data_IF_352858194028
#
_entry.id   IF_352858194028
#
_cell.length_a   1.000
_cell.length_b   1.000
_cell.length_c   1.000
_cell.angle_alpha   90.00
_cell.angle_beta   90.00
_cell.angle_gamma   90.00
#
_symmetry.space_group_name_H-M   'P 1'
#
loop_
_entity.id
_entity.type
_entity.pdbx_description
1 polymer ?
#
# COMPACT_ATOMS: atom_id res chain seq x y z
N UNK A 1 11.64 6.62 -14.76
CA UNK A 1 11.83 5.88 -13.28
C UNK A 1 10.37 6.73 -12.66
N UNK A 2 9.52 5.94 -11.98
CA UNK A 2 7.92 6.09 -11.53
C UNK A 2 8.73 5.88 -10.37
N UNK A 3 8.61 7.17 -9.22
CA UNK A 3 8.58 7.38 -7.93
C UNK A 3 7.30 6.94 -7.25
N UNK A 4 7.30 6.34 -5.96
CA UNK A 4 6.21 5.69 -5.55
C UNK A 4 5.39 6.85 -5.48
N UNK A 5 5.90 8.39 -5.07
CA UNK A 5 4.87 9.75 -5.15
C UNK A 5 4.12 9.33 -6.01
N UNK A 6 4.44 9.22 -7.51
CA UNK A 6 3.19 9.17 -8.33
C UNK A 6 2.40 8.58 -8.44
N UNK A 7 2.74 7.09 -7.98
CA UNK A 7 1.26 6.11 -7.70
C UNK A 7 0.58 6.34 -6.58
N UNK A 8 1.06 7.14 -5.41
CA UNK A 8 0.12 7.69 -4.36
C UNK A 8 -0.79 8.55 -4.79
N UNK A 9 0.02 9.42 -5.66
CA UNK A 9 -0.62 10.58 -6.72
C UNK A 9 -1.90 9.91 -7.46
N UNK A 10 -1.66 8.98 -8.25
CA UNK A 10 -2.38 8.34 -9.39
C UNK A 10 -3.62 7.54 -8.16
N UNK A 11 -3.00 7.10 -6.86
CA UNK A 11 -4.36 6.45 -6.09
C UNK A 11 -5.16 7.41 -5.51
N UNK A 12 -4.35 8.82 -4.95
CA UNK A 12 -5.98 9.76 -4.92
C UNK A 12 -6.44 10.34 -5.90
N UNK A 13 -5.77 10.52 -6.80
CA UNK A 13 -6.65 11.14 -7.91
C UNK A 13 -7.79 10.43 -8.68
N UNK A 14 -7.88 8.45 -8.16
CA UNK A 14 -8.87 7.78 -8.66
C UNK A 14 -9.55 7.31 -7.69
N UNK A 15 -9.85 7.84 -6.67
CA UNK A 15 -10.81 8.10 -5.78
C UNK A 15 -12.00 8.12 -5.62
N UNK A 16 -11.87 9.69 -6.49
CA UNK A 16 -13.32 9.77 -6.55
C UNK A 16 -14.30 9.20 -8.21
N UNK A 17 -12.98 8.02 -8.63
CA UNK A 17 -13.33 6.84 -9.75
C UNK A 17 -14.00 5.70 -8.92
N UNK A 18 -13.34 5.28 -7.52
CA UNK A 18 -14.07 3.78 -7.21
C UNK A 18 -15.24 4.09 -6.94
N UNK A 19 -16.22 3.39 -7.81
CA UNK A 19 -17.78 2.87 -7.43
C UNK A 19 -17.59 1.95 -6.14
N UNK A 20 -16.81 1.38 -5.48
CA UNK A 20 -16.96 0.45 -4.22
C UNK A 20 -16.69 1.13 -3.62
N UNK A 21 -15.80 1.87 -3.26
CA UNK A 21 -15.89 3.24 -2.34
C UNK A 21 -16.89 4.25 -2.21
N UNK A 22 -17.42 4.61 -3.45
CA UNK A 22 -18.98 5.29 -3.11
C UNK A 22 -19.76 4.68 -2.40
N UNK A 23 -20.00 3.36 -3.10
CA UNK A 23 -21.17 2.57 -2.36
C UNK A 23 -20.92 2.47 -0.99
N UNK A 24 -19.67 2.34 -0.52
CA UNK A 24 -19.25 2.10 0.48
C UNK A 24 -19.00 3.34 1.28
N UNK A 25 -19.26 4.44 0.63
CA UNK A 25 -18.37 5.45 1.30
C UNK A 25 -18.39 5.66 3.11
N UNK A 26 -19.24 5.90 4.02
CA UNK A 26 -19.40 6.12 5.55
C UNK A 26 -18.89 4.91 6.01
N UNK A 27 -18.86 3.79 5.35
CA UNK A 27 -17.77 2.62 6.11
C UNK A 27 -16.65 3.04 5.80
N UNK A 28 -15.93 3.23 4.60
CA UNK A 28 -14.20 3.82 4.50
C UNK A 28 -14.31 5.20 5.76
N UNK A 29 -15.17 6.11 5.13
CA UNK A 29 -15.33 7.20 6.08
C UNK A 29 -14.52 7.05 7.77
N UNK A 30 -15.48 5.92 8.38
CA UNK A 30 -15.47 5.29 9.72
C UNK A 30 -13.94 4.80 9.81
N UNK A 31 -13.70 3.87 8.96
CA UNK A 31 -12.17 3.49 8.86
C UNK A 31 -11.03 4.68 9.67
N UNK A 32 -11.31 5.71 8.78
CA UNK A 32 -10.47 6.46 8.67
C UNK A 32 -10.74 7.94 9.41
N UNK A 33 -11.67 7.61 10.15
CA UNK A 33 -11.40 9.19 10.85
C UNK A 33 -10.78 9.60 11.84
N UNK A 34 -9.75 8.51 12.72
CA UNK A 34 -8.89 8.60 13.33
C UNK A 34 -7.37 9.79 12.32
N UNK A 35 -7.69 10.25 11.03
CA UNK A 35 -6.59 10.86 10.67
C UNK A 35 -7.59 12.56 10.73
N UNK A 36 -8.57 12.94 11.33
CA UNK A 36 -9.03 14.28 11.62
C UNK A 36 -9.17 15.08 10.45
N UNK A 37 -9.47 13.87 9.40
CA UNK A 37 -9.87 15.09 7.63
C UNK A 37 -11.32 15.35 7.90
N UNK A 38 -11.67 16.84 6.94
CA UNK A 38 -12.70 17.13 6.99
C UNK A 38 -13.14 16.55 5.55
N UNK A 39 -14.47 15.98 5.52
CA UNK A 39 -15.09 15.67 4.11
C UNK A 39 -16.03 15.76 4.32
N UNK A 40 -17.09 15.72 3.72
CA UNK A 40 -18.62 15.17 2.90
C UNK A 40 -19.08 14.01 2.28
N UNK A 41 -18.41 14.46 1.29
CA UNK A 41 -18.10 13.42 -0.09
C UNK A 41 -17.23 13.12 -0.29
N UNK A 42 -16.99 12.23 -1.81
CA UNK A 42 -15.83 11.46 -2.05
C UNK A 42 -14.75 12.50 -2.49
N UNK A 43 -15.44 13.33 -2.88
CA UNK A 43 -14.03 14.58 -3.73
C UNK A 43 -13.91 15.49 -2.97
N UNK A 44 -14.37 15.77 -1.92
CA UNK A 44 -13.53 16.47 -0.72
C UNK A 44 -12.69 15.37 0.29
N UNK A 45 -13.29 13.88 0.50
CA UNK A 45 -12.24 13.24 0.66
C UNK A 45 -10.94 13.03 -0.02
N UNK A 46 -11.32 13.46 -1.41
CA UNK A 46 -9.91 12.93 -2.63
C UNK A 46 -8.99 14.16 -2.23
N UNK A 47 -9.82 15.67 -1.66
CA UNK A 47 -9.33 17.02 -1.88
C UNK A 47 -8.37 17.24 -0.04
N UNK A 48 -9.05 16.59 0.27
CA UNK A 48 -7.97 16.45 2.05
C UNK A 48 -7.10 15.46 1.74
N UNK A 49 -6.79 14.47 1.13
CA UNK A 49 -5.85 13.60 0.87
C UNK A 49 -5.10 14.00 -0.04
N UNK A 50 -4.84 14.42 -0.91
CA UNK A 50 -3.94 15.24 -1.87
C UNK A 50 -3.75 16.56 -1.36
N UNK A 51 -4.22 17.26 -0.21
CA UNK A 51 -3.86 18.35 0.68
C UNK A 51 -2.79 17.70 1.83
N UNK A 52 -3.20 16.67 1.68
CA UNK A 52 -2.44 15.94 3.30
C UNK A 52 -1.28 15.57 2.87
N UNK A 53 -0.99 14.74 1.48
CA UNK A 53 0.42 14.38 0.76
C UNK A 53 0.49 15.60 0.38
N UNK A 54 0.41 16.76 -0.31
CA UNK A 54 1.21 17.86 -0.76
C UNK A 54 1.93 18.89 1.09
N UNK A 55 1.52 18.56 1.89
CA UNK A 55 2.08 19.02 3.04
C UNK A 55 3.33 17.90 3.63
N UNK A 56 2.35 16.65 3.94
CA UNK A 56 3.39 15.64 4.65
C UNK A 56 3.18 14.62 4.64
N UNK A 57 3.67 13.90 3.47
CA UNK A 57 3.88 12.48 3.33
C UNK A 57 4.53 11.82 4.60
N UNK A 58 3.17 11.02 5.55
CA UNK A 58 3.34 10.37 6.97
C UNK A 58 3.33 8.94 6.48
N UNK A 59 3.16 7.83 6.84
CA UNK A 59 3.10 6.68 6.71
C UNK A 59 1.31 5.98 6.91
N UNK A 60 0.83 7.01 8.31
CA UNK A 60 -0.13 6.83 8.62
C UNK A 60 -1.51 7.13 7.14
N UNK A 61 -1.13 8.23 6.55
CA UNK A 61 -1.86 8.52 5.04
C UNK A 61 -1.57 7.49 3.88
N UNK A 62 -0.19 6.55 3.81
CA UNK A 62 0.13 5.60 2.78
C UNK A 62 -0.35 4.46 3.89
N UNK A 63 -0.79 4.10 4.54
CA UNK A 63 -1.56 2.95 5.24
C UNK A 63 -3.39 3.18 5.00
N UNK A 64 -3.32 3.92 5.18
CA UNK A 64 -4.83 4.71 5.56
C UNK A 64 -5.04 5.16 4.09
N UNK A 65 -4.46 5.24 2.78
CA UNK A 65 -5.10 5.20 1.06
C UNK A 65 -4.98 3.77 0.92
N UNK A 66 -4.05 3.33 0.87
CA UNK A 66 -4.57 1.47 1.16
C UNK A 66 -5.35 0.74 1.78
N UNK A 67 -6.09 1.46 2.98
CA UNK A 67 -7.44 0.80 3.60
C UNK A 67 -8.25 1.23 2.87
N UNK A 68 -8.69 2.79 1.89
CA UNK A 68 -9.79 2.56 1.16
C UNK A 68 -10.26 2.74 -0.08
N UNK A 69 -8.49 2.28 -0.60
CA UNK A 69 -8.46 1.76 -2.24
C UNK A 69 -7.65 0.12 -2.30
N UNK A 70 -8.04 -0.41 -3.42
CA UNK A 70 -7.53 -1.60 -3.74
C UNK A 70 -6.11 -0.94 -4.32
N UNK A 71 -5.11 -1.54 -3.83
CA UNK A 71 -4.01 -0.94 -4.58
C UNK A 71 -3.07 -2.36 -5.62
N UNK A 72 -3.75 -3.41 -5.50
CA UNK A 72 -3.58 -4.38 -6.25
C UNK A 72 -3.51 -4.11 -8.31
N UNK A 73 -4.52 -2.86 -8.60
CA UNK A 73 -4.56 -2.46 -10.12
C UNK A 73 -3.24 -1.80 -10.37
N UNK A 74 -2.57 -0.75 -9.50
CA UNK A 74 -1.71 0.00 -9.69
C UNK A 74 -0.33 -0.50 -9.42
N UNK A 75 0.16 -2.01 -8.49
CA UNK A 75 1.07 -2.98 -8.76
C UNK A 75 1.31 -3.35 -9.91
N UNK A 76 0.71 -3.74 -10.58
CA UNK A 76 0.60 -3.88 -12.57
C UNK A 76 1.44 -2.85 -13.15
N UNK A 77 1.18 -2.07 -12.75
CA UNK A 77 1.98 -0.40 -13.36
C UNK A 77 3.03 -0.75 -12.52
N UNK A 78 4.03 -1.11 -11.26
CA UNK A 78 5.02 -1.12 -11.28
C UNK A 78 5.77 -2.67 -11.98
N UNK A 79 5.00 -3.63 -12.61
CA UNK A 79 5.35 -5.02 -13.15
C UNK A 79 5.14 -4.12 -14.79
N UNK A 80 4.58 -2.99 -14.74
CA UNK A 80 5.18 -3.07 -16.81
C UNK A 80 6.08 -2.08 -16.42
N UNK A 81 6.68 -1.32 -15.60
CA UNK A 81 8.08 -1.01 -15.36
C UNK A 81 8.93 -1.45 -15.37
N UNK A 82 9.03 -2.79 -14.33
CA UNK A 82 10.34 -3.97 -14.30
C UNK A 82 10.21 -4.86 -15.84
N UNK A 83 9.21 -4.87 -16.54
CA UNK A 83 9.74 -5.28 -18.28
C UNK A 83 10.78 -4.99 -18.86
N UNK A 84 10.69 -3.72 -19.02
CA UNK A 84 11.66 -3.16 -19.57
C UNK A 84 13.05 -2.87 -18.94
N UNK A 85 13.15 -3.89 -17.58
CA UNK A 85 14.30 -4.11 -16.96
C UNK A 85 14.89 -5.50 -16.52
N UNK A 86 13.63 -6.27 -16.91
CA UNK A 86 13.41 -7.33 -17.04
C UNK A 86 14.11 -8.20 -18.49
N UNK A 87 13.85 -7.32 -19.12
CA UNK A 87 14.62 -7.90 -20.82
C UNK A 87 16.15 -8.25 -20.60
N UNK A 88 16.77 -7.79 -19.26
CA UNK A 88 18.27 -7.33 -19.34
C UNK A 88 18.57 -8.22 -17.83
N UNK A 89 17.74 -8.50 -17.03
CA UNK A 89 18.21 -9.75 -16.14
C UNK A 89 17.62 -10.93 -16.31
N UNK A 90 18.26 -11.86 -15.82
CA UNK A 90 18.16 -13.18 -16.32
C UNK A 90 17.66 -13.22 -14.76
N UNK A 91 16.84 -14.71 -14.85
CA UNK A 91 16.26 -15.59 -13.71
C UNK A 91 17.01 -15.37 -12.25
N UNK A 92 18.02 -15.59 -12.54
CA UNK A 92 19.17 -16.21 -10.88
C UNK A 92 18.93 -14.42 -10.64
N UNK A 93 19.50 -13.72 -11.38
CA UNK A 93 19.61 -12.11 -11.04
C UNK A 93 18.57 -11.50 -10.34
N UNK A 94 16.99 -12.05 -11.28
CA UNK A 94 15.54 -12.08 -10.70
C UNK A 94 15.35 -12.41 -9.21
N UNK A 95 15.97 -13.30 -8.58
CA UNK A 95 15.63 -14.65 -7.41
C UNK A 95 17.05 -13.59 -6.79
N UNK A 96 18.06 -13.57 -7.00
CA UNK A 96 18.92 -13.00 -6.09
C UNK A 96 18.68 -11.37 -5.80
N UNK A 97 17.96 -10.66 -6.48
CA UNK A 97 17.85 -9.27 -5.90
C UNK A 97 16.50 -9.44 -5.43
N UNK A 98 15.19 -10.26 -5.66
CA UNK A 98 14.41 -10.39 -4.73
C UNK A 98 14.46 -10.99 -3.37
N UNK A 99 15.55 -12.02 -2.82
CA UNK A 99 16.35 -12.44 -1.96
C UNK A 99 16.79 -11.45 -1.13
N UNK A 100 17.08 -9.98 -1.41
CA UNK A 100 18.28 -9.10 -1.30
C UNK A 100 17.02 -8.31 -0.80
N UNK A 101 16.06 -7.98 -1.50
CA UNK A 101 14.61 -7.01 -1.05
C UNK A 101 14.14 -7.57 0.12
N UNK A 102 13.74 -9.36 0.20
CA UNK A 102 13.50 -9.55 1.05
C UNK A 102 14.04 -9.44 2.30
N UNK A 103 15.44 -9.87 2.85
CA UNK A 103 16.58 -9.93 3.43
C UNK A 103 16.35 -8.54 4.11
N UNK A 104 16.48 -7.23 3.13
CA UNK A 104 16.61 -5.50 3.88
C UNK A 104 14.84 -5.94 4.44
N UNK A 105 14.46 -5.72 3.90
CA UNK A 105 12.90 -5.65 4.45
C UNK A 105 12.54 -6.30 5.79
N UNK A 106 13.42 -7.99 5.60
CA UNK A 106 12.84 -8.39 6.84
C UNK A 106 14.22 -7.98 8.63
N UNK A 107 15.03 -7.41 7.87
CA UNK A 107 16.26 -6.99 8.86
C UNK A 107 15.65 -5.52 9.37
N UNK A 108 14.73 -4.61 8.58
CA UNK A 108 13.99 -3.54 8.82
C UNK A 108 13.56 -3.71 10.00
N UNK A 109 13.56 -2.98 11.36
CA UNK A 109 12.90 -2.89 12.37
C UNK A 109 11.55 -2.26 12.33
N UNK A 110 11.78 -0.85 11.87
CA UNK A 110 11.27 0.00 11.04
C UNK A 110 9.64 0.35 11.00
N UNK A 111 8.51 0.46 10.92
CA UNK A 111 7.26 0.28 10.64
C UNK A 111 7.09 1.80 9.55
N UNK A 112 7.95 2.43 9.32
CA UNK A 112 8.04 3.32 8.22
C UNK A 112 8.60 2.66 7.08
N UNK A 113 8.87 1.52 6.50
CA UNK A 113 8.51 0.68 5.54
C UNK A 113 7.41 -0.09 5.59
N UNK A 114 6.79 0.81 4.88
CA UNK A 114 5.25 0.19 4.76
C UNK A 114 4.96 -1.65 4.07
N UNK A 115 6.17 -2.12 2.96
CA UNK A 115 6.66 -3.34 2.46
C UNK A 115 7.22 -4.12 3.67
N UNK A 116 7.70 -3.71 4.62
CA UNK A 116 8.23 -4.58 5.55
C UNK A 116 7.10 -4.90 7.13
N UNK A 117 6.09 -3.84 6.85
CA UNK A 117 4.90 -3.70 8.26
C UNK A 117 4.06 -4.57 7.28
N UNK A 118 3.43 -4.63 6.16
CA UNK A 118 3.37 -5.90 5.31
C UNK A 118 3.38 -6.92 5.42
N UNK A 119 5.04 -7.60 4.81
CA UNK A 119 5.42 -8.10 5.16
C UNK A 119 5.68 -9.15 6.77
N UNK A 120 5.81 -8.44 7.48
CA UNK A 120 5.59 -8.74 9.12
C UNK A 120 4.22 -9.30 9.32
N UNK A 121 3.38 -8.35 8.65
CA UNK A 121 1.84 -8.95 8.75
C UNK A 121 1.27 -10.55 8.02
N UNK A 122 2.31 -10.89 6.89
CA UNK A 122 1.59 -11.65 6.48
C UNK A 122 2.49 -13.19 6.89
N UNK A 123 3.68 -12.64 7.23
CA UNK A 123 4.33 -13.56 8.33
C UNK A 123 3.89 -13.85 9.38
N UNK A 124 3.39 -12.82 10.26
CA UNK A 124 2.34 -13.21 11.26
C UNK A 124 2.00 -14.45 11.07
N UNK A 125 0.51 -13.50 9.84
CA UNK A 125 -0.62 -14.70 9.63
C UNK A 125 0.11 -16.03 9.01
N UNK A 126 0.68 -16.61 8.76
CA UNK A 126 1.59 -17.79 8.30
C UNK A 126 1.85 -18.47 9.23
N UNK A 127 2.32 -18.10 10.42
CA UNK A 127 3.23 -18.82 11.34
C UNK A 127 2.44 -18.40 12.99
N UNK A 128 1.83 -17.78 12.92
CA UNK A 128 0.63 -17.61 14.10
C UNK A 128 -0.32 -18.13 14.19
N UNK A 129 -1.07 -17.88 13.25
CA UNK A 129 -2.34 -19.50 12.70
C UNK A 129 -2.26 -20.92 12.83
N UNK A 130 -0.44 -21.58 12.80
CA UNK A 130 -0.18 -22.38 12.87
C UNK A 130 -0.27 -22.92 14.38
N UNK A 131 0.07 -22.09 15.19
CA UNK A 131 0.00 -22.16 16.88
C UNK A 131 -1.40 -22.73 17.21
N UNK A 132 -2.70 -22.69 16.77
CA UNK A 132 -3.68 -22.84 17.17
C UNK A 132 -4.60 -23.70 17.02
N UNK A 133 -3.82 -24.86 16.02
CA UNK A 133 -4.24 -26.37 15.76
C UNK A 133 -3.61 -27.12 16.17
N UNK A 134 -2.65 -27.03 17.06
CA UNK A 134 -2.28 -28.51 17.63
C UNK A 134 -2.52 -28.62 19.41
N UNK A 135 -3.44 -27.78 19.49
CA UNK A 135 -3.53 -28.67 20.94
C UNK A 135 -4.75 -29.61 21.05
N UNK A 136 -4.18 -30.97 21.43
CA UNK A 136 -4.17 -32.33 21.97
C UNK A 136 -2.76 -32.57 22.57
#
# INVERSE_FOLDING_TARGET
MIFLNQIYSDIIEEISEDKDLEQNFNVACNRIDFLGLNYSNINELKNAFREKFNHHLDDKLIKTLFLIRKVKPYWEKIHTIESKTKDHLSEKEIERLSLNIAKFYSEQDDNRFHLTAILKSIYRQAYTMTSADQGF
#
